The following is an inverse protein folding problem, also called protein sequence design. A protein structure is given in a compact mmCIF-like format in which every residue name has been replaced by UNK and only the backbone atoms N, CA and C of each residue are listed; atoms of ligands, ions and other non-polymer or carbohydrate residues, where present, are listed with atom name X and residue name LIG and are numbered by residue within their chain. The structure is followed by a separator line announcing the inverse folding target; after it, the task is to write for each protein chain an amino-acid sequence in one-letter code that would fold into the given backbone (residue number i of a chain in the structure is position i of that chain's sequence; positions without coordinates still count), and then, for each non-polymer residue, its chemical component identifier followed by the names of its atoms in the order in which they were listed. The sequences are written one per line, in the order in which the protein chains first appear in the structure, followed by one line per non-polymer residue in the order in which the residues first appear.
data_IF_462012099125
#
_entry.id   IF_462012099125
#
_cell.length_a   1.000
_cell.length_b   1.000
_cell.length_c   1.000
_cell.angle_alpha   90.00
_cell.angle_beta   90.00
_cell.angle_gamma   90.00
#
_symmetry.space_group_name_H-M   'P 1'
#
loop_
_entity.id
_entity.type
_entity.pdbx_description
1 polymer ?
#
# COMPACT_ATOMS: atom_id res chain seq x y z
N UNK A 1 9.70 25.39 36.16
CA UNK A 1 9.62 23.71 36.41
C UNK A 1 9.81 23.27 35.17
N UNK A 2 10.85 22.45 34.70
CA UNK A 2 10.36 21.54 33.94
C UNK A 2 10.95 20.01 34.30
N UNK A 3 9.89 19.12 33.61
CA UNK A 3 10.49 17.81 34.75
C UNK A 3 10.56 16.83 33.13
N UNK A 4 11.57 16.78 32.82
CA UNK A 4 12.34 15.94 31.51
C UNK A 4 12.23 14.18 31.86
N UNK A 5 11.15 13.62 31.20
CA UNK A 5 11.38 12.45 30.94
C UNK A 5 12.44 11.51 29.98
N UNK A 6 13.45 10.94 30.48
CA UNK A 6 14.05 10.16 29.44
C UNK A 6 13.48 8.41 29.74
N UNK A 7 13.48 8.21 28.90
CA UNK A 7 12.51 6.68 28.75
C UNK A 7 14.09 6.12 28.35
N UNK A 8 14.46 5.21 29.49
CA UNK A 8 15.79 4.10 29.56
C UNK A 8 14.59 3.06 28.70
N UNK A 9 15.51 2.66 27.82
CA UNK A 9 15.50 1.90 26.39
C UNK A 9 16.02 0.25 27.36
N UNK A 10 15.18 -0.87 27.24
CA UNK A 10 15.92 -2.01 27.90
C UNK A 10 16.86 -2.21 26.73
N UNK A 11 18.10 -2.95 27.07
CA UNK A 11 19.33 -3.30 26.67
C UNK A 11 18.50 -4.80 25.81
N UNK A 12 18.76 -4.96 24.40
CA UNK A 12 18.53 -6.30 24.07
C UNK A 12 19.82 -7.63 24.51
N UNK A 13 19.35 -8.27 25.29
CA UNK A 13 20.21 -9.96 25.61
C UNK A 13 19.90 -10.43 24.37
N UNK A 14 21.22 -11.09 24.40
CA UNK A 14 20.24 -12.84 23.87
C UNK A 14 20.75 -12.71 22.33
N UNK A 15 22.04 -12.56 21.48
CA UNK A 15 22.53 -13.35 20.66
C UNK A 15 23.05 -14.51 20.49
N UNK A 16 21.97 -15.53 20.71
CA UNK A 16 22.61 -17.06 20.95
C UNK A 16 23.22 -17.83 19.84
N UNK A 17 24.47 -17.90 20.21
CA UNK A 17 25.43 -18.26 18.84
C UNK A 17 24.98 -20.10 18.70
N UNK A 18 24.59 -20.77 17.98
CA UNK A 18 24.91 -22.22 17.63
C UNK A 18 25.28 -22.47 16.46
N UNK A 19 26.52 -22.47 16.18
CA UNK A 19 27.82 -23.03 14.87
C UNK A 19 26.69 -24.06 14.35
N UNK A 20 26.76 -24.85 13.39
CA UNK A 20 26.75 -25.96 13.32
C UNK A 20 27.42 -26.05 11.60
N UNK A 21 28.40 -26.59 10.84
CA UNK A 21 29.21 -27.19 10.37
C UNK A 21 28.24 -27.77 9.51
N UNK A 22 28.16 -27.85 8.21
CA UNK A 22 28.32 -28.77 7.20
C UNK A 22 29.25 -28.38 5.74
N UNK A 23 30.53 -28.75 5.85
CA UNK A 23 31.22 -29.51 5.17
C UNK A 23 31.19 -30.74 4.32
N UNK A 24 31.10 -30.55 2.94
CA UNK A 24 31.02 -31.92 2.01
C UNK A 24 30.47 -31.00 0.38
N UNK A 25 31.78 -30.82 -0.06
CA UNK A 25 32.81 -31.81 -0.79
C UNK A 25 32.10 -32.69 -1.38
N UNK A 26 32.05 -33.07 -2.69
CA UNK A 26 31.82 -33.61 -3.70
C UNK A 26 31.11 -33.83 -5.28
N UNK A 27 32.40 -33.65 -6.34
CA UNK A 27 31.92 -33.90 -7.95
C UNK A 27 31.28 -33.45 -8.93
N UNK A 28 31.90 -32.71 -9.60
CA UNK A 28 32.19 -32.23 -10.88
C UNK A 28 31.08 -33.55 -11.44
N UNK A 29 30.56 -33.06 -12.34
CA UNK A 29 30.22 -33.91 -13.51
C UNK A 29 29.85 -32.55 -15.03
N UNK A 30 30.63 -32.89 -15.88
CA UNK A 30 30.68 -32.05 -16.86
C UNK A 30 29.90 -32.83 -17.63
N UNK A 31 29.79 -32.00 -18.88
CA UNK A 31 29.22 -32.56 -20.10
C UNK A 31 27.63 -32.77 -20.73
N UNK A 32 26.60 -31.72 -21.20
CA UNK A 32 25.56 -31.80 -21.45
C UNK A 32 25.14 -30.70 -22.31
N UNK A 33 26.01 -30.49 -23.37
CA UNK A 33 25.89 -29.38 -24.20
C UNK A 33 25.20 -30.01 -25.10
N UNK A 34 24.11 -29.14 -26.10
CA UNK A 34 23.61 -29.52 -27.74
C UNK A 34 22.32 -30.56 -27.59
N UNK A 35 21.48 -30.08 -27.66
CA UNK A 35 20.12 -30.74 -28.87
C UNK A 35 18.80 -29.48 -28.04
N UNK A 36 18.69 -28.08 -28.23
CA UNK A 36 17.27 -27.71 -27.93
C UNK A 36 17.59 -25.95 -28.67
N UNK A 37 18.50 -26.17 -29.65
CA UNK A 37 18.52 -24.80 -30.39
C UNK A 37 17.77 -24.57 -31.85
N UNK A 38 16.19 -25.37 -32.13
CA UNK A 38 15.76 -25.37 -33.19
C UNK A 38 14.05 -24.89 -32.99
N UNK A 39 13.41 -24.44 -32.06
CA UNK A 39 12.08 -24.34 -32.42
C UNK A 39 11.50 -23.07 -31.65
N UNK A 40 12.67 -21.43 -31.60
CA UNK A 40 12.13 -20.88 -31.39
C UNK A 40 12.15 -19.16 -31.81
N UNK A 41 11.87 -19.73 -33.35
CA UNK A 41 11.84 -18.66 -34.61
C UNK A 41 10.50 -18.40 -35.04
N UNK A 42 10.03 -17.46 -35.41
CA UNK A 42 9.11 -17.30 -35.78
C UNK A 42 7.51 -17.21 -35.41
N UNK A 43 7.71 -16.04 -34.14
CA UNK A 43 6.33 -15.24 -34.11
C UNK A 43 6.46 -14.23 -33.85
N UNK A 44 7.17 -13.52 -34.70
CA UNK A 44 6.77 -11.97 -34.98
C UNK A 44 5.91 -11.43 -34.83
N UNK A 45 4.87 -11.11 -34.14
CA UNK A 45 3.63 -10.08 -34.03
C UNK A 45 4.43 -8.68 -34.26
N UNK A 46 4.26 -8.41 -35.16
CA UNK A 46 3.75 -6.73 -35.46
C UNK A 46 3.06 -6.15 -35.10
N UNK A 47 3.10 -5.90 -33.62
CA UNK A 47 2.18 -4.89 -33.02
C UNK A 47 2.43 -3.65 -33.78
N UNK A 48 1.10 -3.36 -34.71
CA UNK A 48 1.05 -1.83 -35.56
C UNK A 48 0.96 -1.16 -34.23
N UNK A 49 1.83 -0.41 -33.70
CA UNK A 49 2.26 0.48 -32.33
C UNK A 49 1.01 1.42 -32.86
N UNK A 50 0.27 1.73 -32.67
CA UNK A 50 -1.32 2.32 -32.50
C UNK A 50 -0.34 3.91 -31.64
N UNK A 51 -0.40 4.59 -32.41
CA UNK A 51 0.33 6.15 -31.74
C UNK A 51 -0.52 5.93 -30.34
N UNK A 52 0.30 6.33 -28.96
CA UNK A 52 0.07 6.17 -27.15
C UNK A 52 -1.05 7.41 -27.35
N UNK A 53 -1.83 7.07 -26.93
CA UNK A 53 -3.09 8.38 -26.35
C UNK A 53 -2.86 9.19 -25.12
N UNK A 54 -2.55 10.29 -25.47
CA UNK A 54 -2.31 11.16 -24.43
C UNK A 54 -2.25 10.71 -22.96
N UNK A 55 -2.16 10.73 -22.22
CA UNK A 55 -1.84 10.26 -21.05
C UNK A 55 -2.93 11.30 -20.66
N UNK A 56 -3.73 11.20 -19.13
CA UNK A 56 -4.80 11.79 -18.94
C UNK A 56 -4.06 12.93 -18.13
N UNK A 57 -4.58 13.86 -17.85
CA UNK A 57 -3.87 15.31 -16.77
C UNK A 57 -4.86 14.86 -15.36
N UNK A 58 -4.01 14.73 -14.34
CA UNK A 58 -4.77 15.09 -13.16
C UNK A 58 -5.20 16.25 -12.78
N UNK A 59 -6.62 16.56 -12.41
CA UNK A 59 -7.50 17.32 -12.25
C UNK A 59 -7.69 17.56 -10.83
N UNK A 60 -7.77 16.30 -9.94
CA UNK A 60 -7.93 16.05 -8.58
C UNK A 60 -7.27 15.11 -7.62
N UNK A 61 -7.26 15.34 -6.71
CA UNK A 61 -6.37 13.77 -6.20
C UNK A 61 -7.48 14.02 -4.60
N UNK A 62 -7.97 13.12 -4.46
CA UNK A 62 -9.13 12.20 -3.50
C UNK A 62 -8.59 11.66 -2.92
N UNK A 63 -8.38 11.91 -1.70
CA UNK A 63 -7.55 10.85 -0.58
C UNK A 63 -8.90 10.56 0.49
N UNK A 64 -9.23 8.74 0.42
CA UNK A 64 -9.85 8.03 0.41
C UNK A 64 -9.32 7.13 1.92
N UNK A 65 -9.90 7.25 3.57
CA UNK A 65 -9.51 6.37 3.98
C UNK A 65 -10.26 5.85 5.23
N UNK A 66 -10.16 4.73 5.63
CA UNK A 66 -11.47 3.93 6.27
C UNK A 66 -11.13 4.04 7.70
N UNK A 67 -10.07 5.21 8.19
CA UNK A 67 -9.72 5.37 9.46
C UNK A 67 -9.01 6.85 9.52
N UNK A 68 -8.93 7.44 10.79
CA UNK A 68 -7.94 9.08 10.96
C UNK A 68 -6.85 9.21 10.36
N UNK A 69 -6.49 9.59 9.31
CA UNK A 69 -5.22 9.75 9.04
C UNK A 69 -4.72 11.66 8.53
N UNK A 70 -3.29 11.99 8.95
CA UNK A 70 -2.92 12.78 8.46
C UNK A 70 -3.06 13.18 6.96
N UNK A 71 -3.38 14.09 6.20
CA UNK A 71 -4.09 14.40 5.13
C UNK A 71 -2.58 14.92 4.57
N UNK A 72 -1.88 15.68 4.95
CA UNK A 72 -0.62 16.99 4.93
C UNK A 72 0.61 15.91 4.58
N UNK A 73 0.40 14.54 5.98
CA UNK A 73 1.14 13.64 5.57
C UNK A 73 1.54 12.49 4.31
N UNK A 74 -0.01 12.72 4.15
CA UNK A 74 -0.04 11.73 2.64
C UNK A 74 0.04 12.05 1.76
N UNK A 75 0.30 13.82 1.70
CA UNK A 75 0.29 14.84 0.76
C UNK A 75 1.49 14.51 0.36
N UNK A 76 2.58 14.55 1.44
CA UNK A 76 4.10 15.02 0.90
C UNK A 76 4.65 13.72 0.27
N UNK A 77 4.06 12.35 0.37
CA UNK A 77 4.48 11.37 -0.02
C UNK A 77 3.54 10.75 -1.27
N UNK A 78 2.77 11.51 -1.38
CA UNK A 78 2.54 11.28 -3.09
C UNK A 78 3.31 12.44 -4.34
N UNK A 79 4.00 11.78 -5.20
CA UNK A 79 4.46 12.12 -6.38
C UNK A 79 3.81 12.88 -7.49
N UNK A 80 2.75 12.59 -7.63
CA UNK A 80 1.57 13.00 -8.29
C UNK A 80 0.94 14.55 -8.15
N UNK A 81 0.95 15.54 -8.99
CA UNK A 81 0.69 16.57 -9.05
C UNK A 81 -0.69 16.97 -10.16
N UNK A 82 -1.04 17.89 -9.60
CA UNK A 82 -2.47 18.18 -10.06
C UNK A 82 -1.89 19.32 -11.50
N UNK A 83 -2.98 19.22 -12.75
CA UNK A 83 -2.56 19.70 -14.03
C UNK A 83 -1.54 18.81 -14.64
N UNK A 84 -0.82 18.29 -13.99
CA UNK A 84 0.43 17.47 -14.20
C UNK A 84 -0.40 15.84 -15.26
N UNK A 85 0.35 15.02 -16.43
CA UNK A 85 0.06 14.40 -16.94
C UNK A 85 0.42 12.68 -15.83
N UNK A 86 -0.70 11.95 -15.80
CA UNK A 86 -0.79 10.71 -14.43
C UNK A 86 0.13 9.84 -15.36
N UNK A 87 1.39 10.12 -15.03
CA UNK A 87 2.53 9.20 -15.44
C UNK A 87 2.80 8.03 -14.62
N UNK A 88 2.43 7.08 -15.13
CA UNK A 88 3.15 5.29 -14.41
C UNK A 88 4.19 5.26 -13.31
N UNK A 89 5.32 5.86 -13.98
CA UNK A 89 6.37 5.87 -12.81
C UNK A 89 6.03 6.99 -11.69
N UNK A 90 5.66 7.95 -11.43
CA UNK A 90 4.99 8.90 -10.30
C UNK A 90 4.11 7.81 -9.42
N UNK A 91 3.11 7.09 -10.20
CA UNK A 91 2.03 6.75 -9.51
C UNK A 91 3.12 5.35 -8.88
N UNK A 92 3.99 4.57 -9.50
CA UNK A 92 4.35 3.58 -8.83
C UNK A 92 5.28 3.91 -7.87
N UNK A 93 6.15 5.18 -7.80
CA UNK A 93 6.80 5.98 -6.69
C UNK A 93 5.86 6.15 -5.54
N UNK A 94 4.54 6.91 -5.76
CA UNK A 94 3.64 7.25 -4.70
C UNK A 94 2.85 5.91 -4.31
N UNK A 95 2.47 4.77 -4.74
CA UNK A 95 2.93 3.35 -4.41
C UNK A 95 3.47 3.09 -3.12
N UNK A 96 4.84 3.14 -3.71
CA UNK A 96 5.85 2.62 -2.92
C UNK A 96 6.29 3.14 -1.43
N UNK A 97 6.05 4.72 -1.74
CA UNK A 97 6.08 5.70 -0.55
C UNK A 97 5.09 5.61 0.40
N UNK A 98 4.14 5.59 -0.15
CA UNK A 98 2.67 4.99 0.72
C UNK A 98 2.86 3.97 1.69
N UNK A 99 3.62 2.53 0.80
CA UNK A 99 3.63 1.54 1.64
C UNK A 99 4.85 1.37 2.38
N UNK A 100 5.81 2.21 2.57
CA UNK A 100 6.72 2.15 3.26
C UNK A 100 7.03 3.07 4.53
N UNK A 101 5.87 4.09 4.39
CA UNK A 101 5.81 5.18 5.43
C UNK A 101 4.54 4.14 6.94
N UNK A 102 4.23 3.24 6.41
CA UNK A 102 3.40 1.87 6.90
C UNK A 102 2.46 3.19 7.52
N UNK A 103 1.76 3.91 7.12
CA UNK A 103 0.03 4.42 7.42
C UNK A 103 -1.06 3.50 7.05
N UNK A 104 -1.07 2.60 5.98
CA UNK A 104 -1.78 1.94 5.72
C UNK A 104 -1.35 0.39 5.41
N UNK A 105 -2.05 -0.51 6.23
CA UNK A 105 -1.78 -1.81 5.27
C UNK A 105 -2.03 -2.47 4.05
N UNK A 106 -2.86 -1.47 3.45
CA UNK A 106 -3.45 -1.74 2.02
C UNK A 106 -3.63 -0.40 1.35
N UNK A 107 -2.87 -0.18 -0.12
CA UNK A 107 -3.19 0.86 -0.73
C UNK A 107 -3.17 0.87 -2.43
N UNK A 108 -4.41 1.50 -2.70
CA UNK A 108 -4.39 1.67 -3.88
C UNK A 108 -4.51 2.81 -4.78
N UNK A 109 -4.74 2.89 -6.04
CA UNK A 109 -4.41 4.39 -6.63
C UNK A 109 -5.69 4.06 -7.92
N UNK A 110 -6.51 4.43 -8.01
CA UNK A 110 -7.43 4.80 -9.59
C UNK A 110 -7.61 5.95 -9.89
N UNK A 111 -8.48 6.03 -11.16
CA UNK A 111 -8.20 7.05 -11.91
C UNK A 111 -9.98 7.13 -12.14
N UNK A 112 -10.72 7.70 -11.59
CA UNK A 112 -11.98 8.38 -12.47
C UNK A 112 -11.99 9.25 -13.65
N UNK A 113 -12.53 9.02 -14.83
CA UNK A 113 -13.26 10.56 -15.54
C UNK A 113 -13.71 11.77 -14.59
N UNK A 114 -12.96 12.84 -15.04
CA UNK A 114 -13.69 13.85 -13.76
C UNK A 114 -15.10 14.87 -14.83
N UNK A 115 -15.81 14.75 -14.15
CA UNK A 115 -17.19 15.47 -14.67
C UNK A 115 -16.63 16.48 -15.71
N UNK A 116 -17.35 16.76 -16.72
CA UNK A 116 -17.29 17.48 -17.40
C UNK A 116 -17.54 19.16 -16.86
N UNK A 117 -18.79 19.02 -16.11
CA UNK A 117 -19.13 20.32 -15.60
C UNK A 117 -18.43 21.01 -14.53
N UNK A 118 -17.55 20.30 -14.38
CA UNK A 118 -17.04 21.16 -13.12
C UNK A 118 -15.15 21.40 -13.43
N UNK A 119 -14.84 21.44 -14.65
CA UNK A 119 -13.20 21.78 -15.01
C UNK A 119 -13.07 22.85 -14.63
N UNK A 120 -11.62 22.83 -13.49
CA UNK A 120 -11.25 24.32 -13.15
C UNK A 120 -10.33 25.13 -14.45
N UNK A 121 -10.15 24.67 -15.49
CA UNK A 121 -9.57 25.16 -16.79
C UNK A 121 -10.70 25.32 -17.88
N UNK A 122 -10.96 26.50 -18.04
CA UNK A 122 -11.79 26.79 -19.54
C UNK A 122 -11.42 26.13 -20.62
N UNK A 123 -9.99 26.76 -20.46
CA UNK A 123 -9.03 26.14 -21.70
C UNK A 123 -8.55 24.83 -22.30
N UNK A 124 -9.33 24.08 -21.71
CA UNK A 124 -8.71 22.57 -21.87
C UNK A 124 -10.01 22.36 -22.92
N UNK A 125 -9.80 21.74 -24.16
CA UNK A 125 -10.54 21.75 -25.09
C UNK A 125 -11.55 20.14 -24.34
N UNK A 126 -12.63 20.50 -24.47
CA UNK A 126 -13.61 19.03 -23.25
C UNK A 126 -13.43 17.71 -23.93
N UNK A 127 -12.70 17.12 -24.46
CA UNK A 127 -11.67 15.84 -24.70
C UNK A 127 -10.86 15.58 -24.57
N UNK A 128 -9.85 15.96 -23.24
CA UNK A 128 -8.70 15.71 -22.91
C UNK A 128 -8.52 14.97 -21.57
N UNK A 129 -9.47 13.91 -22.03
CA UNK A 129 -8.99 12.73 -20.45
C UNK A 129 -8.67 13.34 -19.13
N UNK A 130 -9.55 14.51 -18.62
CA UNK A 130 -8.98 14.74 -17.29
C UNK A 130 -9.80 13.73 -16.31
N UNK A 131 -8.83 13.62 -15.24
CA UNK A 131 -9.04 12.19 -14.34
C UNK A 131 -8.86 13.15 -12.73
N UNK A 132 -9.85 12.55 -12.04
CA UNK A 132 -9.87 12.28 -10.55
C UNK A 132 -8.94 11.04 -10.43
N UNK A 133 -7.81 11.16 -9.97
CA UNK A 133 -6.91 10.83 -9.27
C UNK A 133 -7.46 9.79 -7.55
N UNK A 134 -7.86 8.85 -7.35
CA UNK A 134 -8.65 8.57 -5.99
C UNK A 134 -6.96 7.82 -5.22
N UNK A 135 -6.77 8.12 -4.07
CA UNK A 135 -5.65 7.07 -3.11
C UNK A 135 -6.62 6.65 -2.35
N UNK A 136 -6.81 5.22 -2.20
CA UNK A 136 -7.46 4.80 -1.35
C UNK A 136 -7.15 4.12 -0.79
N UNK A 137 -6.74 4.14 1.36
CA UNK A 137 -6.34 3.93 2.29
C UNK A 137 -6.75 2.85 3.02
N UNK A 138 -6.86 1.80 3.04
CA UNK A 138 -6.98 0.97 4.14
C UNK A 138 -5.76 0.68 5.51
N UNK A 139 -6.17 0.71 6.62
CA UNK A 139 -5.47 1.01 7.85
C UNK A 139 -6.22 -0.46 8.82
N UNK A 140 -5.20 -0.76 9.08
CA UNK A 140 -5.85 -2.43 9.51
C UNK A 140 -5.79 -1.35 11.55
N UNK A 141 -7.33 -1.35 12.06
CA UNK A 141 -7.12 -1.16 13.21
C UNK A 141 -6.96 -1.72 14.46
N UNK A 142 -6.07 -1.19 14.90
CA UNK A 142 -5.72 -2.49 16.42
C UNK A 142 -6.83 -2.25 17.39
N UNK A 143 -7.62 -2.54 17.88
CA UNK A 143 -7.88 -2.75 18.78
C UNK A 143 -7.40 -3.10 20.53
N UNK A 144 -6.67 -1.94 21.03
CA UNK A 144 -5.88 -1.91 21.98
C UNK A 144 -6.55 -2.26 23.34
N UNK A 145 -7.60 -1.72 23.59
CA UNK A 145 -8.75 -2.14 24.78
C UNK A 145 -9.79 -1.64 24.35
N UNK A 146 -10.92 -2.67 25.16
CA UNK A 146 -12.40 -2.73 24.83
C UNK A 146 -12.98 -2.41 26.08
N UNK A 147 -13.14 -1.53 26.33
CA UNK A 147 -13.93 -1.01 27.76
C UNK A 147 -15.75 -1.25 27.63
N UNK A 148 -16.19 -1.98 28.18
CA UNK A 148 -17.57 -2.23 28.25
C UNK A 148 -17.74 -0.96 29.52
N UNK A 149 -18.44 -0.04 29.42
CA UNK A 149 -19.31 0.67 30.34
C UNK A 149 -20.65 0.72 30.33
N UNK A 150 -21.38 0.15 31.44
CA UNK A 150 -22.62 0.22 31.43
C UNK A 150 -23.39 -0.34 33.06
N UNK A 151 -24.66 0.37 33.64
CA UNK A 151 -24.75 -0.73 34.66
C UNK A 151 -25.95 -1.63 34.20
N UNK A 152 -25.89 -2.67 33.70
CA UNK A 152 -26.71 -3.55 33.35
C UNK A 152 -27.80 -4.49 34.35
N UNK A 153 -27.62 -3.98 35.61
CA UNK A 153 -28.37 -4.59 36.70
C UNK A 153 -28.01 -5.87 37.24
N UNK A 154 -26.86 -6.76 36.25
CA UNK A 154 -26.56 -7.76 36.04
C UNK A 154 -25.13 -8.17 37.01
N UNK A 155 -25.13 -8.98 37.65
CA UNK A 155 -23.47 -9.68 38.29
C UNK A 155 -22.58 -9.98 37.12
N UNK A 156 -21.43 -9.51 37.43
CA UNK A 156 -20.18 -9.53 36.67
C UNK A 156 -20.23 -10.83 35.84
N UNK A 157 -20.43 -12.29 36.74
CA UNK A 157 -20.42 -13.50 36.33
C UNK A 157 -21.83 -13.77 35.32
N UNK A 158 -22.60 -12.93 35.56
CA UNK A 158 -23.84 -13.53 34.29
C UNK A 158 -23.71 -12.50 32.95
N UNK A 159 -22.80 -11.92 33.32
CA UNK A 159 -22.71 -11.19 32.31
C UNK A 159 -21.91 -11.30 31.11
N UNK A 160 -20.89 -12.71 31.44
CA UNK A 160 -19.73 -13.29 30.64
C UNK A 160 -21.07 -14.36 30.16
N UNK A 161 -22.05 -15.21 30.73
CA UNK A 161 -22.57 -15.98 30.51
C UNK A 161 -23.56 -15.45 29.27
N UNK A 162 -23.78 -14.16 29.55
CA UNK A 162 -24.66 -13.70 28.24
C UNK A 162 -24.35 -12.87 27.06
N UNK A 163 -22.82 -12.57 27.37
CA UNK A 163 -22.19 -12.26 26.02
C UNK A 163 -21.64 -13.69 25.81
N UNK A 164 -21.40 -14.45 24.63
CA UNK A 164 -20.72 -15.13 24.32
C UNK A 164 -19.71 -14.60 23.22
N UNK A 165 -18.40 -14.07 23.87
CA UNK A 165 -17.72 -13.42 23.34
C UNK A 165 -16.32 -15.12 23.32
N UNK A 166 -16.07 -15.29 21.74
CA UNK A 166 -15.50 -16.48 21.47
C UNK A 166 -14.03 -15.72 21.10
N UNK A 167 -13.07 -16.63 21.96
CA UNK A 167 -11.69 -16.03 21.78
C UNK A 167 -11.39 -15.82 20.62
N UNK A 168 -10.96 -14.43 20.57
CA UNK A 168 -10.18 -13.88 19.61
C UNK A 168 -11.62 -12.56 18.31
N UNK A 169 -12.30 -12.96 19.29
CA UNK A 169 -13.45 -11.55 18.33
C UNK A 169 -13.31 -10.36 19.53
N UNK A 170 -13.58 -9.19 18.88
CA UNK A 170 -13.64 -7.85 19.81
C UNK A 170 -14.63 -7.81 20.56
#
# INVERSE_FOLDING_TARGET
MARWWRSRRPSRCGSGARARLARGLACAVLAGSAAFDACMAERGFAQSAAAPAPAPIVRALEIRSDAPVDVDEVRELISLAVGEPMDEARTRRTLRSLRYSGLASEVEIYARPADPGNSANPSTPAGNGEVVVIVALWTDVQVTSVEVTGDLGLKKTRLLDALPQRTGQP
#
